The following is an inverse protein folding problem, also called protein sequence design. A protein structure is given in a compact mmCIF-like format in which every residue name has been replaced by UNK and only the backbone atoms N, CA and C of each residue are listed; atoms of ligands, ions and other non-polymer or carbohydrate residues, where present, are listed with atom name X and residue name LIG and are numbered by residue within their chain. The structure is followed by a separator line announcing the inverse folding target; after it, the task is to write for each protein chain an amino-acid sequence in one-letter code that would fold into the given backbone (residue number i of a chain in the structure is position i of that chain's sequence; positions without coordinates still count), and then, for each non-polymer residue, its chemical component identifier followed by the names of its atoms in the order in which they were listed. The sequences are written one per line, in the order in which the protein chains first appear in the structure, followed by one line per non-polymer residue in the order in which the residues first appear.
data_IF_279277555514
#
_entry.id   IF_279277555514
#
_cell.length_a   1.000
_cell.length_b   1.000
_cell.length_c   1.000
_cell.angle_alpha   90.00
_cell.angle_beta   90.00
_cell.angle_gamma   90.00
#
_symmetry.space_group_name_H-M   'P 1'
#
loop_
_entity.id
_entity.type
_entity.pdbx_description
1 polymer ?
#
# COMPACT_ATOMS: atom_id res chain seq x y z
N UNK A 1 -37.10 13.00 -8.36
CA UNK A 1 -35.57 13.30 -8.90
C UNK A 1 -34.79 12.43 -8.50
N UNK A 2 -34.50 10.95 -9.13
CA UNK A 2 -33.34 10.20 -8.42
C UNK A 2 -31.91 11.01 -8.70
N UNK A 3 -31.60 11.54 -7.54
CA UNK A 3 -30.17 11.96 -7.37
C UNK A 3 -29.09 10.56 -7.83
N UNK A 4 -28.87 10.22 -8.80
CA UNK A 4 -27.78 8.72 -9.78
C UNK A 4 -26.23 9.77 -8.66
N UNK A 5 -26.34 9.70 -7.00
CA UNK A 5 -24.93 9.66 -6.55
C UNK A 5 -23.89 8.62 -7.94
N UNK A 6 -23.51 9.60 -8.36
CA UNK A 6 -22.06 8.75 -9.34
C UNK A 6 -20.79 8.55 -8.57
N UNK A 7 -20.87 7.65 -8.42
CA UNK A 7 -19.71 7.17 -7.99
C UNK A 7 -18.15 6.98 -8.34
N UNK A 8 -17.59 7.97 -8.11
CA UNK A 8 -16.24 8.25 -8.35
C UNK A 8 -15.36 7.06 -8.68
N UNK A 9 -15.54 5.81 -7.92
CA UNK A 9 -14.54 4.33 -7.99
C UNK A 9 -15.74 3.82 -8.95
N UNK A 10 -15.32 3.81 -10.64
CA UNK A 10 -15.84 2.96 -11.17
C UNK A 10 -15.49 1.13 -10.94
N UNK A 11 -16.46 0.74 -10.46
CA UNK A 11 -16.24 -1.05 -9.80
C UNK A 11 -15.93 -2.01 -10.94
N UNK A 12 -15.12 -2.72 -11.16
CA UNK A 12 -14.44 -3.70 -11.76
C UNK A 12 -13.51 -2.79 -12.63
N UNK A 13 -12.40 -1.98 -12.64
CA UNK A 13 -10.94 -0.84 -13.05
C UNK A 13 -10.04 -2.36 -12.00
N UNK A 14 -8.97 -2.09 -12.91
CA UNK A 14 -7.53 -2.63 -12.37
C UNK A 14 -7.08 -1.78 -10.71
N UNK A 15 -7.44 -0.47 -10.70
CA UNK A 15 -7.25 -0.12 -9.28
C UNK A 15 -8.19 -0.11 -8.63
N UNK A 16 -9.25 -0.76 -8.64
CA UNK A 16 -10.31 -1.60 -7.85
C UNK A 16 -10.02 -2.57 -6.97
N UNK A 17 -9.18 -3.47 -7.94
CA UNK A 17 -8.51 -4.70 -7.71
C UNK A 17 -7.81 -4.36 -6.66
N UNK A 18 -6.30 -3.73 -7.34
CA UNK A 18 -4.99 -3.36 -6.91
C UNK A 18 -5.23 -3.14 -5.44
N UNK A 19 -6.24 -1.97 -5.14
CA UNK A 19 -6.20 -1.24 -3.86
C UNK A 19 -6.71 -2.54 -2.99
N UNK A 20 -7.64 -3.42 -3.21
CA UNK A 20 -7.84 -4.47 -2.03
C UNK A 20 -6.75 -5.43 -1.66
N UNK A 21 -6.03 -5.48 -3.25
CA UNK A 21 -4.87 -6.47 -2.36
C UNK A 21 -3.83 -5.96 -1.98
N UNK A 22 -3.49 -4.37 -2.22
CA UNK A 22 -2.76 -4.01 -1.48
C UNK A 22 -2.98 -3.48 -0.35
N UNK A 23 -4.24 -3.30 0.51
CA UNK A 23 -4.64 -3.02 1.59
C UNK A 23 -4.49 -4.59 2.68
N UNK A 24 -5.48 -5.62 1.97
CA UNK A 24 -4.43 -6.80 2.72
C UNK A 24 -3.66 -7.05 2.91
N UNK A 25 -2.25 -7.15 1.90
CA UNK A 25 -1.01 -7.09 2.11
C UNK A 25 -0.74 -5.85 3.34
N UNK A 26 -1.14 -4.90 3.18
CA UNK A 26 -0.75 -3.94 4.40
C UNK A 26 -1.11 -4.41 5.67
N UNK A 27 -2.40 -4.69 5.86
CA UNK A 27 -3.03 -5.71 7.16
C UNK A 27 -2.11 -6.87 7.49
N UNK A 28 -1.46 -7.45 6.70
CA UNK A 28 -0.75 -9.12 6.38
C UNK A 28 0.42 -8.67 7.34
N UNK A 29 0.84 -7.02 6.70
CA UNK A 29 2.03 -6.84 7.01
C UNK A 29 2.19 -6.07 9.05
N UNK A 30 0.85 -5.48 9.54
CA UNK A 30 0.70 -5.08 10.57
C UNK A 30 0.50 -6.18 11.42
N UNK A 31 0.00 -7.81 10.99
CA UNK A 31 0.01 -8.53 12.06
C UNK A 31 1.14 -9.36 11.92
N UNK A 32 2.37 -8.98 10.68
CA UNK A 32 3.48 -9.86 10.97
C UNK A 32 4.24 -8.59 12.02
N UNK A 33 3.97 -7.73 12.25
CA UNK A 33 4.71 -6.75 12.88
C UNK A 33 4.49 -6.84 14.32
N UNK A 34 3.21 -7.07 14.65
CA UNK A 34 2.54 -7.63 15.85
C UNK A 34 3.11 -8.61 16.39
N UNK A 35 3.37 -9.76 15.70
CA UNK A 35 4.06 -11.45 15.99
C UNK A 35 5.10 -11.02 15.79
N UNK A 36 5.88 -10.24 15.98
CA UNK A 36 7.56 -10.25 15.57
C UNK A 36 8.68 -10.47 14.18
N UNK A 37 7.25 -10.90 12.96
CA UNK A 37 7.77 -11.45 12.03
C UNK A 37 8.66 -10.41 11.10
N UNK A 38 9.62 -9.34 11.50
CA UNK A 38 10.28 -8.32 11.07
C UNK A 38 10.42 -8.37 9.94
N UNK A 39 10.94 -9.46 9.18
CA UNK A 39 11.45 -9.54 7.37
C UNK A 39 9.92 -9.30 6.89
N UNK A 40 9.05 -10.07 7.30
CA UNK A 40 7.50 -10.55 6.60
C UNK A 40 7.23 -9.18 6.56
N UNK A 41 6.83 -8.79 7.45
CA UNK A 41 6.34 -7.02 7.76
C UNK A 41 6.98 -6.13 6.56
N UNK A 42 8.21 -6.03 6.94
CA UNK A 42 8.72 -5.29 5.59
C UNK A 42 8.74 -5.65 4.47
N UNK A 43 8.25 -6.55 4.03
CA UNK A 43 8.40 -7.16 2.59
C UNK A 43 6.70 -6.85 2.33
N UNK A 44 6.12 -6.84 3.06
CA UNK A 44 4.55 -7.19 2.53
C UNK A 44 4.03 -5.50 2.79
N UNK A 45 4.77 -4.71 4.03
CA UNK A 45 4.27 -3.78 4.22
C UNK A 45 5.02 -2.82 2.36
N UNK A 46 6.53 -2.58 2.22
CA UNK A 46 6.39 -2.60 0.71
C UNK A 46 5.54 -3.06 -0.26
N UNK A 47 5.70 -3.92 -0.61
CA UNK A 47 4.29 -4.05 -1.69
C UNK A 47 2.95 -4.17 -1.47
N UNK A 48 2.60 -3.69 -0.13
CA UNK A 48 1.35 -3.06 -0.12
C UNK A 48 1.04 -1.56 -0.43
N UNK A 49 2.46 -1.21 0.05
CA UNK A 49 2.42 0.46 -0.24
C UNK A 49 3.08 0.85 -1.48
N UNK A 50 3.75 0.28 -2.08
CA UNK A 50 4.07 0.17 -4.02
C UNK A 50 2.51 -0.22 -4.76
N UNK A 51 1.91 -1.22 -3.99
CA UNK A 51 0.46 -1.22 -4.30
C UNK A 51 -0.41 -0.14 -4.59
N UNK A 52 -0.54 0.95 -3.29
CA UNK A 52 -1.50 1.90 -2.98
C UNK A 52 -0.55 3.07 -3.80
N UNK A 53 0.59 3.10 -4.42
CA UNK A 53 1.25 4.28 -4.81
C UNK A 53 0.61 4.57 -6.20
N UNK A 54 0.50 3.05 -6.91
CA UNK A 54 0.10 2.65 -8.45
C UNK A 54 -1.63 3.58 -7.95
N UNK A 55 -2.13 2.93 -7.34
CA UNK A 55 -3.92 3.12 -7.66
C UNK A 55 -3.60 4.98 -6.74
N UNK A 56 -2.97 5.55 -6.13
CA UNK A 56 -3.06 7.06 -5.82
C UNK A 56 -2.55 7.66 -7.10
N UNK A 57 -1.25 7.46 -7.79
CA UNK A 57 -1.36 7.23 -9.31
C UNK A 57 -2.58 7.49 -10.23
N UNK A 58 -3.22 6.16 -10.16
CA UNK A 58 -4.75 6.11 -11.16
C UNK A 58 -5.71 7.26 -10.57
N UNK A 59 -5.70 7.48 -8.89
CA UNK A 59 -6.96 8.53 -8.62
C UNK A 59 -6.28 10.17 -8.46
N UNK A 60 -4.99 10.01 -9.89
CA UNK A 60 -4.09 11.39 -9.02
C UNK A 60 -4.48 12.10 -7.98
N UNK A 61 -4.40 11.10 -6.71
CA UNK A 61 -4.50 11.90 -5.59
C UNK A 61 -3.12 12.45 -5.27
N UNK A 62 -2.89 13.45 -4.88
CA UNK A 62 -1.02 13.82 -4.94
C UNK A 62 -0.86 13.18 -3.41
N UNK A 63 -1.49 13.48 -2.49
CA UNK A 63 -1.40 13.46 -0.57
C UNK A 63 -1.20 11.88 -1.00
N UNK A 64 -1.86 11.60 -1.41
CA UNK A 64 -2.07 9.53 -1.59
C UNK A 64 -0.65 8.97 -2.25
N UNK A 65 0.00 9.87 -3.08
CA UNK A 65 0.91 9.14 -3.64
C UNK A 65 2.57 9.40 -2.90
N UNK A 66 2.07 10.85 -2.51
CA UNK A 66 3.53 11.23 -1.50
C UNK A 66 3.52 10.12 -0.16
N UNK A 67 2.51 9.81 0.30
CA UNK A 67 2.49 9.04 1.62
C UNK A 67 3.15 7.53 1.35
N UNK A 68 2.50 7.17 0.17
CA UNK A 68 2.94 5.72 -0.04
C UNK A 68 3.97 5.65 -0.46
N UNK A 69 4.65 7.03 -1.70
CA UNK A 69 6.08 6.88 -1.88
C UNK A 69 6.83 6.99 -1.20
N UNK A 70 6.95 7.93 0.09
CA UNK A 70 7.50 8.12 0.88
C UNK A 70 8.14 6.86 1.66
N UNK A 71 6.57 6.40 2.28
CA UNK A 71 6.83 4.98 3.09
C UNK A 71 7.29 3.88 2.81
N UNK A 72 7.48 3.57 1.33
CA UNK A 72 8.02 2.34 0.50
C UNK A 72 9.27 2.49 0.91
N UNK A 73 9.98 4.02 0.67
CA UNK A 73 11.42 4.33 0.48
C UNK A 73 11.68 4.05 1.62
N UNK A 74 11.15 4.36 2.87
CA UNK A 74 11.81 3.92 4.01
C UNK A 74 11.56 3.00 4.79
N UNK A 75 10.55 1.80 4.35
CA UNK A 75 10.35 0.71 4.50
C UNK A 75 11.61 -0.04 3.92
N UNK A 76 12.03 0.30 2.55
CA UNK A 76 12.95 -0.24 2.00
C UNK A 76 14.50 0.08 2.50
N UNK A 77 14.99 1.89 3.22
CA UNK A 77 16.05 1.70 3.85
C UNK A 77 15.43 0.59 5.13
N UNK A 78 14.61 0.39 6.00
CA UNK A 78 15.14 -0.52 7.08
C UNK A 78 14.92 -2.18 6.69
N UNK A 79 14.79 -2.68 5.32
CA UNK A 79 14.78 -3.52 4.79
C UNK A 79 16.56 -4.04 4.16
N UNK A 80 16.86 -2.68 4.02
CA UNK A 80 18.01 -2.71 3.64
C UNK A 80 19.20 -3.47 4.79
N UNK A 81 18.51 -2.49 5.80
CA UNK A 81 19.56 -2.17 7.39
C UNK A 81 19.40 -3.92 7.94
N UNK A 82 17.83 -4.55 7.83
CA UNK A 82 17.63 -5.89 8.37
C UNK A 82 18.55 -6.40 7.92
N UNK A 83 18.95 -6.32 6.02
CA UNK A 83 19.51 -7.13 5.69
C UNK A 83 21.34 -7.16 5.80
N UNK A 84 21.76 -5.87 5.78
CA UNK A 84 22.74 -5.51 6.25
C UNK A 84 23.65 -5.99 7.59
N UNK A 85 22.69 -6.57 8.40
CA UNK A 85 22.94 -6.99 9.79
C UNK A 85 23.91 -5.65 10.37
N UNK A 86 23.46 -4.73 10.52
CA UNK A 86 24.29 -3.59 11.40
C UNK A 86 23.27 -2.61 11.96
#
# INVERSE_FOLDING_TARGET
MSNKIEKKTPLHTPDWYVKWVATTMIISAVVCRSAGFHLMDLIFSIIGTMGWTYVAIAWHDRALIILNAVISVILAIGLLEYVSGY
#
